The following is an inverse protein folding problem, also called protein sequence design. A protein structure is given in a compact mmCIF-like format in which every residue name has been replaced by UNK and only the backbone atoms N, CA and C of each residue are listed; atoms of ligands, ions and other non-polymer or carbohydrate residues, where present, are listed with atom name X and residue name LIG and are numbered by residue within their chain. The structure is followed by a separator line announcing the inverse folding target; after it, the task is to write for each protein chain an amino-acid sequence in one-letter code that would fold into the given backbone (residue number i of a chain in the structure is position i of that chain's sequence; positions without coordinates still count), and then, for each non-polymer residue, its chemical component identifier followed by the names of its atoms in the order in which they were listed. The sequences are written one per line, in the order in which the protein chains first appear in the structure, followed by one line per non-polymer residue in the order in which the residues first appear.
data_IF_927193517065
#
_entry.id   IF_927193517065
#
_cell.length_a   1.000
_cell.length_b   1.000
_cell.length_c   1.000
_cell.angle_alpha   90.00
_cell.angle_beta   90.00
_cell.angle_gamma   90.00
#
_symmetry.space_group_name_H-M   'P 1'
#
loop_
_entity.id
_entity.type
_entity.pdbx_description
1 polymer ?
#
# COMPACT_ATOMS: atom_id res chain seq x y z
N UNK A 1 10.33 3.80 12.72
CA UNK A 1 11.25 2.92 11.60
C UNK A 1 10.53 2.15 10.81
N UNK A 2 10.39 1.67 9.52
CA UNK A 2 9.73 1.14 8.69
C UNK A 2 10.33 -0.30 8.98
N UNK A 3 9.55 -1.54 8.89
CA UNK A 3 9.81 -2.56 9.34
C UNK A 3 11.13 -3.10 7.93
N UNK A 4 11.63 -3.86 8.54
CA UNK A 4 12.95 -4.69 7.50
C UNK A 4 12.44 -5.91 6.63
N UNK A 5 13.24 -6.00 5.77
CA UNK A 5 12.38 -7.15 4.87
C UNK A 5 13.19 -8.22 5.56
N UNK A 6 12.46 -9.20 4.82
CA UNK A 6 12.66 -10.80 5.27
C UNK A 6 11.73 -11.19 7.36
N UNK A 7 11.13 -9.89 7.38
CA UNK A 7 10.53 -10.28 8.54
C UNK A 7 8.96 -10.22 8.18
N UNK A 8 8.17 -10.54 8.76
CA UNK A 8 6.59 -11.04 9.20
C UNK A 8 5.77 -10.11 8.85
N UNK A 9 4.85 -9.73 8.08
CA UNK A 9 4.03 -7.56 7.75
C UNK A 9 3.34 -8.70 9.10
N UNK A 10 2.94 -7.01 9.44
CA UNK A 10 2.09 -7.56 10.61
C UNK A 10 0.54 -7.74 10.02
N UNK A 11 -0.25 -8.42 10.41
CA UNK A 11 -1.59 -8.39 9.89
C UNK A 11 -2.38 -7.36 10.52
N UNK A 12 -3.52 -7.20 9.86
CA UNK A 12 -4.51 -5.85 10.45
C UNK A 12 -5.75 -6.14 9.65
N UNK A 13 -6.94 -5.21 9.78
CA UNK A 13 -8.20 -5.40 9.22
C UNK A 13 -8.59 -3.87 9.42
N UNK A 14 -8.87 -3.55 7.98
CA UNK A 14 -9.15 -2.14 7.93
C UNK A 14 -10.42 -2.08 6.74
N UNK A 15 -11.09 -0.80 6.78
CA UNK A 15 -12.47 -0.80 5.71
C UNK A 15 -11.79 0.13 4.32
N UNK A 16 -12.27 -0.89 3.31
CA UNK A 16 -11.86 -0.01 1.99
C UNK A 16 -13.07 1.03 1.32
N UNK A 17 -12.97 1.58 0.29
CA UNK A 17 -13.66 2.80 0.25
C UNK A 17 -15.07 1.94 0.23
N UNK A 18 -15.83 0.94 0.16
CA UNK A 18 -17.30 0.34 -0.02
C UNK A 18 -17.49 0.07 1.67
N UNK A 19 -16.85 0.27 2.98
CA UNK A 19 -16.69 -0.14 4.13
C UNK A 19 -16.67 -1.80 4.38
N UNK A 20 -15.77 -2.24 3.02
CA UNK A 20 -15.69 -3.72 3.34
C UNK A 20 -14.31 -3.75 4.11
N UNK A 21 -14.68 -4.98 5.30
CA UNK A 21 -13.12 -5.36 5.76
C UNK A 21 -12.26 -5.90 4.90
N UNK A 22 -11.06 -5.21 5.12
CA UNK A 22 -10.28 -6.36 4.05
C UNK A 22 -9.03 -6.68 5.67
N UNK A 23 -8.40 -7.73 5.17
CA UNK A 23 -7.57 -7.94 6.34
C UNK A 23 -6.16 -8.79 5.18
N UNK A 24 -5.49 -8.29 5.73
CA UNK A 24 -4.11 -9.03 4.72
C UNK A 24 -3.73 -10.28 5.23
N UNK A 25 -4.23 -11.06 5.51
CA UNK A 25 -4.30 -12.40 6.36
C UNK A 25 -4.98 -13.19 5.10
N UNK A 26 -5.98 -12.11 4.46
CA UNK A 26 -7.24 -12.94 3.01
C UNK A 26 -6.18 -13.02 1.62
N UNK A 27 -5.06 -12.10 1.45
CA UNK A 27 -4.00 -13.03 0.69
C UNK A 27 -3.29 -14.00 1.05
N UNK A 28 -3.44 -14.49 2.11
CA UNK A 28 -1.83 -15.43 2.61
C UNK A 28 -2.29 -17.10 1.95
N UNK A 29 -1.43 -17.16 1.33
CA UNK A 29 -1.56 -18.12 0.15
C UNK A 29 -1.88 -18.42 -0.65
N UNK A 30 -2.53 -16.73 -1.13
CA UNK A 30 -3.55 -17.01 -2.71
C UNK A 30 -2.42 -15.95 -3.08
N UNK A 31 -1.81 -14.85 -2.78
CA UNK A 31 -1.36 -14.14 -4.05
C UNK A 31 -0.45 -12.91 -2.78
N UNK A 32 0.82 -12.54 -3.15
CA UNK A 32 1.42 -11.48 -3.41
C UNK A 32 0.49 -9.93 -3.02
N UNK A 33 1.18 -9.17 -2.11
CA UNK A 33 0.19 -7.97 -1.62
C UNK A 33 1.62 -6.97 -1.52
N UNK A 34 1.23 -5.59 -2.76
CA UNK A 34 1.98 -4.56 -2.63
C UNK A 34 0.81 -3.12 -1.49
N UNK A 35 1.48 -3.21 -0.74
CA UNK A 35 1.74 -2.29 0.30
C UNK A 35 1.54 -1.47 -0.12
N UNK A 36 0.56 0.32 -0.31
CA UNK A 36 1.49 1.98 -0.72
C UNK A 36 0.91 2.26 0.41
N UNK A 37 1.45 3.06 1.13
CA UNK A 37 0.97 3.79 2.16
C UNK A 37 1.04 5.42 1.70
N UNK A 38 -0.07 5.92 2.13
CA UNK A 38 0.41 7.42 1.12
C UNK A 38 -0.06 8.43 2.43
N UNK A 39 0.12 9.92 2.16
CA UNK A 39 0.10 10.66 3.09
C UNK A 39 -1.41 11.32 3.53
N UNK A 40 -2.44 11.43 2.20
CA UNK A 40 -3.51 11.92 2.19
C UNK A 40 -4.17 12.06 0.62
N UNK A 41 -5.03 11.39 0.98
CA UNK A 41 -6.20 11.53 -0.45
C UNK A 41 -5.73 13.05 -0.99
N UNK A 42 -6.51 13.05 -2.52
CA UNK A 42 -6.82 14.50 -2.76
C UNK A 42 -5.53 15.42 -2.26
N UNK A 43 -4.25 14.76 -1.96
CA UNK A 43 -3.27 16.33 -1.78
C UNK A 43 -2.38 15.64 -3.58
N UNK A 44 -1.81 16.85 -3.95
CA UNK A 44 -1.35 16.79 -5.12
C UNK A 44 -0.11 15.50 -5.82
N UNK A 45 0.92 15.41 -4.47
CA UNK A 45 1.38 14.84 -4.95
C UNK A 45 1.23 13.33 -4.31
N UNK A 46 0.50 12.66 -3.89
CA UNK A 46 -0.39 11.67 -3.86
C UNK A 46 -1.29 11.19 -5.06
N UNK A 47 -2.11 12.44 -5.30
CA UNK A 47 -2.92 12.17 -6.68
C UNK A 47 -2.00 11.49 -8.00
N UNK A 48 -1.01 12.34 -8.11
CA UNK A 48 -0.41 12.07 -9.32
C UNK A 48 0.41 10.69 -8.97
N UNK A 49 0.92 10.49 -7.65
CA UNK A 49 1.57 8.83 -7.91
C UNK A 49 0.59 8.14 -8.00
N UNK A 50 -0.43 8.13 -7.52
CA UNK A 50 -1.63 7.00 -7.40
C UNK A 50 -2.23 6.87 -8.69
N UNK A 51 -2.42 8.14 -9.80
CA UNK A 51 -2.62 8.24 -10.75
C UNK A 51 -1.49 7.31 -11.77
N UNK A 52 -0.30 7.44 -11.86
CA UNK A 52 0.65 6.57 -12.39
C UNK A 52 -0.11 5.20 -12.03
N UNK A 53 0.28 4.86 -10.68
CA UNK A 53 -0.27 3.24 -10.57
C UNK A 53 -1.78 3.34 -10.85
N UNK A 54 -2.72 3.72 -11.28
CA UNK A 54 -3.74 3.70 -11.88
C UNK A 54 -3.55 2.84 -13.68
N UNK A 55 -2.96 3.99 -14.03
CA UNK A 55 -2.14 3.85 -15.32
C UNK A 55 -1.44 3.00 -15.72
N UNK A 56 -0.97 1.94 -14.66
CA UNK A 56 -0.06 1.29 -14.75
C UNK A 56 -0.14 -0.13 -13.80
N UNK A 57 -1.56 -0.50 -13.97
CA UNK A 57 -2.27 -1.08 -12.48
C UNK A 57 -2.25 -2.91 -13.29
N UNK A 58 -1.82 -2.31 -14.91
CA UNK A 58 -1.70 -4.06 -15.35
C UNK A 58 0.15 -4.77 -14.93
N UNK A 59 0.35 -3.63 -14.20
CA UNK A 59 1.95 -4.09 -13.98
C UNK A 59 2.00 -5.46 -12.64
N UNK A 60 0.77 -5.08 -11.87
CA UNK A 60 0.36 -5.73 -10.58
C UNK A 60 -0.19 -6.50 -11.38
N UNK A 61 -1.46 -6.26 -12.01
CA UNK A 61 -1.97 -7.47 -12.46
C UNK A 61 -1.94 -8.77 -13.39
N UNK A 62 -1.16 -8.51 -13.78
CA UNK A 62 -0.25 -9.33 -14.93
C UNK A 62 0.28 -10.07 -14.20
N UNK A 63 0.74 -9.93 -13.11
CA UNK A 63 1.82 -10.55 -12.11
C UNK A 63 1.20 -11.24 -10.77
N UNK A 64 -0.04 -11.22 -10.88
CA UNK A 64 -0.90 -11.70 -9.73
C UNK A 64 -0.68 -11.33 -8.51
N UNK A 65 -0.26 -9.95 -8.06
CA UNK A 65 0.22 -9.01 -6.87
C UNK A 65 -1.53 -7.90 -6.79
N UNK A 66 -1.79 -8.23 -5.65
CA UNK A 66 -2.61 -6.94 -5.39
C UNK A 66 -2.20 -5.98 -4.91
N UNK A 67 -3.09 -4.49 -5.34
CA UNK A 67 -2.27 -3.50 -5.19
C UNK A 67 -3.25 -3.05 -3.88
N UNK A 68 -2.82 -2.36 -3.35
CA UNK A 68 -3.65 -1.92 -1.98
C UNK A 68 -2.59 -0.50 -1.78
N UNK A 69 -3.87 0.73 -1.42
CA UNK A 69 -3.40 2.15 -1.06
C UNK A 69 -3.39 2.17 0.83
N UNK A 70 -3.12 2.58 1.21
CA UNK A 70 -3.47 2.74 2.87
C UNK A 70 -3.02 4.08 3.09
N UNK A 71 -4.41 5.09 3.69
CA UNK A 71 -3.64 6.33 4.61
C UNK A 71 -4.83 6.50 5.70
N UNK A 72 -4.17 6.89 6.38
CA UNK A 72 -5.75 7.79 7.17
C UNK A 72 -6.77 8.28 7.32
N UNK A 73 -7.26 8.59 5.92
CA UNK A 73 -8.47 9.45 5.35
C UNK A 73 -9.89 7.94 5.76
N UNK A 74 -10.77 8.95 5.62
CA UNK A 74 -12.11 7.72 5.81
C UNK A 74 -12.09 6.92 5.00
N UNK A 75 -13.32 6.13 4.99
CA UNK A 75 -13.57 5.52 3.82
C UNK A 75 -14.34 6.39 2.75
N UNK A 76 -15.24 7.03 3.15
CA UNK A 76 -16.09 8.23 2.58
C UNK A 76 -14.83 9.16 1.81
N UNK A 77 -13.83 9.25 1.94
CA UNK A 77 -12.79 10.42 1.75
C UNK A 77 -12.07 9.67 0.40
N UNK A 78 -12.16 8.24 0.75
CA UNK A 78 -11.14 7.31 -0.02
C UNK A 78 -11.91 7.10 -1.41
N UNK A 79 -13.51 6.78 -0.72
CA UNK A 79 -14.70 6.33 -2.26
C UNK A 79 -14.17 7.56 -2.97
N UNK A 80 -14.67 8.95 -2.78
CA UNK A 80 -14.67 10.02 -3.52
C UNK A 80 -12.82 9.97 -4.19
N UNK A 81 -12.30 10.00 -3.57
CA UNK A 81 -10.78 9.69 -4.22
C UNK A 81 -11.05 9.01 -5.57
N UNK A 82 -10.92 7.67 -4.90
CA UNK A 82 -11.42 6.47 -5.83
C UNK A 82 -12.19 7.03 -7.05
N UNK A 83 -13.68 7.69 -7.26
CA UNK A 83 -14.63 7.74 -7.84
C UNK A 83 -14.24 9.03 -9.00
N UNK A 84 -13.11 9.83 -8.04
CA UNK A 84 -12.87 10.97 -8.98
C UNK A 84 -12.13 11.13 -9.76
N UNK A 85 -11.18 9.79 -9.54
CA UNK A 85 -9.44 9.29 -10.04
C UNK A 85 -9.81 8.14 -11.29
N UNK A 86 -10.68 7.18 -10.45
CA UNK A 86 -11.07 6.24 -11.44
C UNK A 86 -10.06 4.94 -10.97
N UNK A 87 -9.96 4.91 -9.81
CA UNK A 87 -8.89 3.92 -9.10
C UNK A 87 -9.66 2.91 -8.82
N UNK A 88 -9.25 1.70 -9.71
CA UNK A 88 -9.66 0.32 -9.65
C UNK A 88 -8.93 -0.26 -8.70
N UNK A 89 -8.46 0.02 -8.05
CA UNK A 89 -7.56 -1.05 -6.57
C UNK A 89 -8.18 -0.83 -5.44
N UNK A 90 -7.78 -1.56 -4.11
CA UNK A 90 -8.63 -1.17 -3.23
C UNK A 90 -7.77 -0.05 -2.21
N UNK A 91 -8.42 0.60 -1.45
CA UNK A 91 -7.73 1.61 -0.46
C UNK A 91 -8.61 1.42 0.58
N UNK A 92 -7.62 1.64 1.77
CA UNK A 92 -8.02 0.82 3.31
C UNK A 92 -7.59 2.05 3.72
N UNK A 93 -8.25 2.48 5.21
CA UNK A 93 -8.71 3.36 5.97
C UNK A 93 -7.86 2.84 7.03
N UNK A 94 -6.80 3.89 7.20
CA UNK A 94 -6.71 4.07 8.42
C UNK A 94 -6.58 4.98 9.74
N UNK A 95 -8.13 5.27 9.83
CA UNK A 95 -8.53 5.78 10.16
C UNK A 95 -8.86 6.38 11.18
N UNK A 96 -9.00 5.10 11.81
CA UNK A 96 -9.53 4.63 13.79
C UNK A 96 -9.11 3.35 14.26
N UNK A 97 -8.13 3.18 14.99
CA UNK A 97 -6.92 4.04 15.60
C UNK A 97 -6.67 4.64 15.02
N UNK A 98 -6.58 6.40 14.52
CA UNK A 98 -5.56 6.87 13.69
C UNK A 98 -4.29 6.68 13.30
N UNK A 99 -4.18 6.33 12.35
CA UNK A 99 -2.69 5.33 12.21
C UNK A 99 -2.25 4.35 12.54
N UNK A 100 -2.95 3.45 12.87
CA UNK A 100 -2.71 2.32 14.05
C UNK A 100 -2.09 1.52 12.95
N UNK A 101 -2.26 0.96 11.90
CA UNK A 101 -1.45 0.32 11.06
C UNK A 101 0.01 0.87 10.58
N UNK A 102 -0.12 2.38 10.15
CA UNK A 102 1.34 3.11 9.71
C UNK A 102 2.10 2.93 11.15
N UNK A 103 1.56 3.00 11.87
CA UNK A 103 2.28 2.60 13.42
C UNK A 103 3.03 1.16 13.77
N UNK A 104 2.21 0.26 13.32
CA UNK A 104 3.01 -0.98 12.96
C UNK A 104 3.78 -1.02 12.10
N UNK A 105 3.91 -0.35 11.25
CA UNK A 105 4.65 -0.48 10.05
C UNK A 105 6.02 0.28 10.26
N UNK A 106 5.99 1.17 11.21
CA UNK A 106 7.07 2.28 11.29
C UNK A 106 6.96 3.34 10.66
N UNK A 107 5.80 3.43 10.33
CA UNK A 107 5.97 4.37 8.96
C UNK A 107 4.94 5.97 9.13
N UNK A 108 4.62 6.02 10.48
CA UNK A 108 3.69 7.02 10.58
C UNK A 108 3.98 8.48 11.28
N UNK A 109 4.21 9.00 10.68
CA UNK A 109 4.77 10.49 11.08
C UNK A 109 4.00 11.44 11.86
N UNK A 110 4.43 11.29 13.52
CA UNK A 110 3.72 12.02 14.58
C UNK A 110 3.14 13.28 14.30
N UNK A 111 4.35 13.81 14.13
CA UNK A 111 4.34 15.61 13.82
C UNK A 111 3.53 15.96 12.68
N UNK A 112 2.99 14.71 11.94
CA UNK A 112 2.32 15.26 10.62
C UNK A 112 0.45 14.70 10.99
N UNK A 113 0.62 13.60 11.43
CA UNK A 113 -0.70 12.54 11.88
C UNK A 113 -0.93 11.74 10.62
N UNK A 114 -0.43 11.62 9.27
CA UNK A 114 -0.41 11.03 9.15
C UNK A 114 1.17 9.99 8.24
N UNK A 115 1.00 8.79 7.55
CA UNK A 115 2.19 8.22 6.78
C UNK A 115 3.33 8.94 6.20
N UNK A 116 3.93 8.23 5.70
CA UNK A 116 5.24 8.80 4.99
C UNK A 116 4.67 7.49 3.35
N UNK A 117 5.05 8.46 2.67
CA UNK A 117 5.27 7.55 1.52
C UNK A 117 6.33 6.39 1.09
N UNK A 118 5.46 5.06 2.05
CA UNK A 118 6.17 4.15 1.96
C UNK A 118 5.36 2.62 1.39
N UNK A 119 6.04 1.80 1.23
CA UNK A 119 5.80 0.75 0.07
C UNK A 119 6.26 -0.78 0.99
N UNK A 120 5.87 -1.24 0.60
CA UNK A 120 6.01 -2.78 0.92
C UNK A 120 5.12 -4.18 0.46
N UNK A 121 6.50 -5.03 -0.49
CA UNK A 121 5.56 -6.00 -1.02
C UNK A 121 5.97 -7.33 -0.17
N UNK A 122 4.90 -8.22 -0.04
CA UNK A 122 4.75 -8.92 0.81
C UNK A 122 4.38 -10.18 0.15
N UNK A 123 5.09 -11.52 0.65
CA UNK A 123 4.57 -12.58 -0.11
C UNK A 123 3.75 -13.56 -0.03
N UNK A 124 3.45 -14.33 -0.48
CA UNK A 124 2.13 -15.65 0.00
C UNK A 124 2.25 -15.65 1.13
N UNK A 125 3.27 -15.70 2.19
CA UNK A 125 3.72 -16.50 3.46
C UNK A 125 3.25 -15.46 4.16
N UNK A 126 3.43 -14.07 3.93
CA UNK A 126 3.37 -12.74 4.77
C UNK A 126 4.29 -12.29 5.27
N UNK A 127 5.29 -12.65 4.63
CA UNK A 127 6.74 -11.53 4.51
C UNK A 127 6.87 -10.51 3.86
N UNK A 128 7.55 -9.90 4.39
CA UNK A 128 8.10 -8.55 3.62
C UNK A 128 9.18 -8.81 2.70
N UNK A 129 9.11 -8.86 1.22
CA UNK A 129 10.06 -9.05 0.85
C UNK A 129 11.15 -7.75 0.16
N UNK A 130 10.59 -6.90 0.01
CA UNK A 130 10.71 -5.30 -0.36
C UNK A 130 10.31 -4.41 0.38
N UNK A 131 11.13 -3.34 0.21
CA UNK A 131 10.39 -1.98 0.98
C UNK A 131 11.29 -0.70 0.49
N UNK A 132 10.57 0.32 -0.04
CA UNK A 132 10.72 1.34 0.09
C UNK A 132 10.01 2.57 0.15
N UNK A 133 10.91 3.67 0.26
CA UNK A 133 10.01 5.36 1.05
C UNK A 133 10.61 6.45 0.25
N UNK A 134 10.04 7.22 -0.04
CA UNK A 134 10.01 8.60 -0.22
C UNK A 134 9.65 9.68 0.78
N UNK A 135 10.50 10.80 0.65
CA UNK A 135 9.75 12.50 1.19
C UNK A 135 7.98 12.36 1.24
N UNK A 136 7.36 13.13 2.23
CA UNK A 136 5.98 12.87 1.47
C UNK A 136 5.81 14.09 0.57
N UNK A 137 6.52 14.91 -0.25
CA UNK A 137 6.31 15.99 -1.15
C UNK A 137 7.05 14.98 -2.60
N UNK A 138 7.47 13.67 -2.15
CA UNK A 138 8.19 12.91 -3.73
C UNK A 138 7.76 11.95 -4.28
N UNK A 139 6.82 11.64 -5.10
CA UNK A 139 6.29 10.58 -5.65
C UNK A 139 7.20 9.88 -5.73
N UNK A 140 6.85 8.11 -5.09
CA UNK A 140 7.94 6.93 -5.90
C UNK A 140 7.90 6.63 -7.41
N UNK A 141 8.87 6.16 -8.02
CA UNK A 141 9.18 6.18 -9.37
C UNK A 141 8.84 4.91 -9.78
N UNK A 142 8.06 4.40 -10.86
CA UNK A 142 7.67 3.03 -11.21
C UNK A 142 8.57 2.05 -11.35
N UNK A 143 9.94 2.46 -11.32
CA UNK A 143 11.07 1.88 -11.53
C UNK A 143 11.48 1.25 -10.34
N UNK A 144 11.11 1.80 -8.91
CA UNK A 144 11.00 0.71 -7.86
C UNK A 144 9.96 0.19 -7.33
N UNK A 145 8.78 0.60 -8.14
CA UNK A 145 7.98 -0.34 -8.17
C UNK A 145 7.89 -2.02 -8.83
N UNK A 146 8.62 -1.77 -9.80
CA UNK A 146 9.36 -2.68 -10.57
C UNK A 146 10.42 -3.52 -10.15
N UNK A 147 11.56 -3.11 -9.55
CA UNK A 147 12.43 -3.54 -8.75
C UNK A 147 11.62 -4.44 -7.52
N UNK A 148 11.00 -3.96 -6.93
CA UNK A 148 10.40 -4.30 -5.90
C UNK A 148 9.14 -5.51 -5.68
N UNK A 149 8.88 -5.69 -6.94
CA UNK A 149 7.75 -7.19 -7.59
C UNK A 149 8.66 -7.92 -7.85
N UNK A 150 9.75 -8.18 -8.65
CA UNK A 150 10.74 -8.72 -9.13
C UNK A 150 10.90 -9.74 -7.62
N UNK A 151 11.19 -8.89 -6.19
CA UNK A 151 11.61 -9.67 -5.44
C UNK A 151 10.46 -10.90 -5.11
N UNK A 152 9.03 -10.95 -5.05
CA UNK A 152 8.35 -11.96 -5.08
C UNK A 152 7.89 -12.64 -6.26
N UNK A 153 7.98 -12.31 -7.22
CA UNK A 153 8.11 -12.91 -8.60
C UNK A 153 9.17 -14.02 -8.65
N UNK A 154 10.54 -13.86 -8.74
CA UNK A 154 11.90 -14.97 -8.55
C UNK A 154 10.82 -16.02 -8.03
N UNK A 155 10.87 -17.38 -8.84
CA UNK A 155 9.83 -18.38 -8.20
C UNK A 155 11.43 -18.92 -7.32
N UNK A 156 10.69 -19.49 -5.87
CA UNK A 156 11.49 -19.67 -4.66
C UNK A 156 11.97 -21.20 -4.92
N UNK A 157 11.49 -21.97 -5.74
CA UNK A 157 12.14 -23.26 -6.67
C UNK A 157 13.46 -23.44 -7.15
N UNK A 158 13.46 -22.59 -7.46
CA UNK A 158 14.99 -21.81 -8.16
C UNK A 158 16.43 -22.46 -7.48
#
# INVERSE_FOLDING_TARGET
MALEIDTRAPDFELANQFGEHVRLSDFAGKKPVALVFFPLAFSSTCTTELCSLRDNLSLFKQNGVELIGISVDSKATLRAFAEAEGYDFTLLADFWPHGAVAKEYGVFIEEKGFANRATFVIDTKGIIRAGFKTAPGEARSLDEYRAALDKVLVPASV
#
